data_IF_778773214384
#
_entry.id   IF_778773214384
#
_cell.length_a   1.000
_cell.length_b   1.000
_cell.length_c   1.000
_cell.angle_alpha   90.00
_cell.angle_beta   90.00
_cell.angle_gamma   90.00
#
_symmetry.space_group_name_H-M   'P 1'
#
loop_
_entity.id
_entity.type
_entity.pdbx_description
1 polymer ?
#
# COMPACT_ATOMS: atom_id res chain seq x y z
N UNK A 1 -2.85 17.95 -2.23
CA UNK A 1 -2.26 17.26 -1.19
C UNK A 1 -0.48 17.87 -0.99
N UNK A 2 0.29 17.40 -0.45
CA UNK A 2 1.91 17.86 0.27
C UNK A 2 2.57 16.54 -0.13
N UNK A 3 2.99 15.99 -0.58
CA UNK A 3 4.15 14.65 -1.16
C UNK A 3 5.52 15.49 -0.60
N UNK A 4 6.49 14.54 -0.09
CA UNK A 4 7.65 14.41 -0.03
C UNK A 4 8.66 13.57 -0.02
N UNK A 5 10.04 13.69 -0.12
CA UNK A 5 10.93 12.47 -0.67
C UNK A 5 10.98 12.14 -2.03
N UNK A 6 12.18 11.96 -2.26
CA UNK A 6 12.98 12.02 -3.83
C UNK A 6 12.35 10.61 -5.02
N UNK A 7 12.07 9.87 -3.77
CA UNK A 7 11.42 8.54 -5.01
C UNK A 7 10.34 8.78 -5.08
N UNK A 8 9.06 9.39 -4.53
CA UNK A 8 8.17 9.50 -4.67
C UNK A 8 8.17 10.66 -5.96
N UNK A 9 8.41 11.84 -5.50
CA UNK A 9 8.61 12.70 -6.27
C UNK A 9 8.95 12.65 -7.51
N UNK A 10 10.01 11.79 -7.74
CA UNK A 10 10.47 11.01 -9.56
C UNK A 10 9.65 10.47 -10.04
N UNK A 11 8.90 9.24 -9.22
CA UNK A 11 7.84 8.04 -9.84
C UNK A 11 6.86 9.22 -10.42
N UNK A 12 6.29 10.10 -9.30
CA UNK A 12 5.58 10.94 -10.41
C UNK A 12 5.61 12.22 -11.09
N UNK A 13 6.84 12.26 -11.31
CA UNK A 13 7.53 12.75 -12.64
C UNK A 13 7.75 12.13 -13.68
N UNK A 14 7.66 11.13 -13.30
CA UNK A 14 8.19 10.11 -14.41
C UNK A 14 6.63 9.31 -15.21
N UNK A 15 5.66 9.38 -14.42
CA UNK A 15 4.89 8.95 -14.79
C UNK A 15 3.29 9.35 -14.56
N UNK A 16 3.24 10.40 -13.65
CA UNK A 16 2.24 11.11 -13.57
C UNK A 16 1.99 12.63 -13.27
N UNK A 17 3.40 13.06 -14.16
CA UNK A 17 3.11 14.40 -14.48
C UNK A 17 2.29 15.35 -14.60
N UNK A 18 0.94 14.95 -14.91
CA UNK A 18 -0.36 16.10 -14.90
C UNK A 18 -0.68 15.87 -13.33
N UNK A 19 -0.07 15.16 -12.26
CA UNK A 19 -0.51 15.64 -11.31
C UNK A 19 -0.07 16.66 -10.42
N UNK A 20 0.96 16.98 -10.85
CA UNK A 20 2.14 18.72 -10.36
C UNK A 20 0.93 19.65 -10.43
N UNK A 21 0.97 20.17 -9.50
CA UNK A 21 0.24 21.66 -8.92
C UNK A 21 1.26 22.71 -8.62
N UNK A 22 2.74 22.27 -7.94
CA UNK A 22 3.69 23.44 -7.29
C UNK A 22 4.78 22.67 -7.30
N UNK A 23 6.10 22.87 -7.02
CA UNK A 23 7.63 22.36 -6.98
C UNK A 23 7.79 23.21 -6.01
N UNK A 24 8.54 22.22 -4.85
CA UNK A 24 9.09 23.20 -3.77
C UNK A 24 10.67 22.72 -3.71
N UNK A 25 11.31 23.49 -3.59
CA UNK A 25 13.07 22.81 -3.82
C UNK A 25 13.53 23.37 -2.18
N UNK A 26 14.59 22.78 -1.64
CA UNK A 26 14.99 23.07 -0.67
C UNK A 26 16.42 22.82 -0.87
N UNK A 27 16.74 22.03 -1.48
CA UNK A 27 18.20 21.69 -2.28
C UNK A 27 18.38 22.12 -4.16
N UNK A 28 19.30 22.21 -4.30
CA UNK A 28 20.10 22.24 -5.56
C UNK A 28 20.06 21.30 -6.20
N UNK A 29 19.32 20.81 -7.20
CA UNK A 29 19.29 19.75 -8.03
C UNK A 29 20.29 19.58 -9.07
N UNK A 30 20.55 18.35 -9.71
CA UNK A 30 21.54 18.59 -11.01
C UNK A 30 20.79 19.59 -12.13
N UNK A 31 21.78 19.85 -13.20
CA UNK A 31 21.28 20.64 -14.48
C UNK A 31 20.38 19.95 -15.01
N UNK A 32 20.37 18.51 -15.04
CA UNK A 32 19.39 17.87 -15.82
C UNK A 32 18.31 17.88 -15.63
N UNK A 33 17.85 17.10 -14.15
CA UNK A 33 16.45 17.04 -13.77
C UNK A 33 15.85 18.52 -13.58
N UNK A 34 17.05 19.82 -12.76
CA UNK A 34 16.12 21.09 -13.27
C UNK A 34 15.60 21.53 -14.24
N UNK A 35 16.47 20.95 -15.04
CA UNK A 35 16.17 21.45 -17.17
C UNK A 35 14.78 20.64 -17.34
N UNK A 36 14.70 19.34 -17.01
CA UNK A 36 13.59 18.39 -16.98
C UNK A 36 12.11 19.28 -16.07
N UNK A 37 12.34 19.48 -14.89
CA UNK A 37 11.04 20.02 -13.75
C UNK A 37 10.76 21.30 -14.85
N UNK A 38 11.52 22.06 -14.91
CA UNK A 38 11.39 23.84 -15.90
C UNK A 38 10.58 23.78 -17.04
N UNK A 39 10.60 22.35 -17.69
CA UNK A 39 10.04 22.25 -18.82
C UNK A 39 8.98 22.30 -18.82
N UNK A 40 8.26 21.97 -17.25
CA UNK A 40 6.79 21.46 -17.27
C UNK A 40 5.36 22.91 -16.94
N UNK A 41 6.17 24.01 -17.29
CA UNK A 41 5.33 25.07 -16.84
C UNK A 41 4.97 25.86 -15.64
N UNK A 42 5.63 24.61 -14.62
CA UNK A 42 5.04 24.38 -13.52
C UNK A 42 5.38 25.70 -12.15
N UNK A 43 4.52 26.15 -11.39
CA UNK A 43 5.63 27.08 -10.20
C UNK A 43 6.18 26.56 -9.93
N UNK A 44 7.47 26.74 -9.70
CA UNK A 44 8.67 26.01 -8.77
C UNK A 44 9.46 27.76 -8.23
N UNK A 45 9.12 27.04 -6.77
CA UNK A 45 9.63 27.80 -5.52
C UNK A 45 11.27 27.59 -5.03
N UNK A 46 11.84 27.87 -4.64
CA UNK A 46 12.91 27.39 -3.94
C UNK A 46 12.36 28.57 -2.40
N UNK A 47 12.59 27.31 -1.46
CA UNK A 47 12.46 27.48 0.32
C UNK A 47 13.32 27.20 1.11
N UNK A 48 13.49 27.88 1.96
CA UNK A 48 14.62 27.24 3.45
C UNK A 48 14.20 26.08 3.57
N UNK A 49 15.08 25.55 4.34
CA UNK A 49 15.16 24.45 5.10
C UNK A 49 13.98 24.52 6.19
N UNK A 50 13.69 25.35 6.81
CA UNK A 50 12.60 25.55 7.73
C UNK A 50 11.23 25.69 7.15
N UNK A 51 10.91 25.96 6.01
CA UNK A 51 9.72 26.01 5.19
C UNK A 51 9.73 24.61 4.71
N UNK A 52 10.37 23.76 4.07
CA UNK A 52 10.57 22.32 3.32
C UNK A 52 10.67 21.49 4.90
N UNK A 53 11.02 21.75 6.07
CA UNK A 53 10.21 20.73 7.16
C UNK A 53 9.26 20.84 7.46
N UNK A 54 8.48 22.31 8.17
CA UNK A 54 7.44 22.58 8.07
C UNK A 54 6.27 22.22 7.17
N UNK A 55 6.31 21.61 5.27
CA UNK A 55 5.21 21.77 4.89
C UNK A 55 5.72 19.84 4.84
N UNK A 56 7.07 18.90 5.07
CA UNK A 56 6.92 17.48 5.61
C UNK A 56 6.78 17.29 6.99
N UNK A 57 6.29 18.35 7.22
CA UNK A 57 6.08 18.15 8.66
C UNK A 57 6.80 17.30 9.58
N UNK A 58 8.29 17.39 9.68
CA UNK A 58 9.37 16.75 10.12
C UNK A 58 10.07 15.19 9.41
N UNK A 59 9.80 15.01 8.17
CA UNK A 59 9.96 14.31 7.91
C UNK A 59 10.96 13.95 7.01
N UNK A 60 11.56 13.21 6.28
CA UNK A 60 12.93 12.93 5.36
C UNK A 60 12.48 13.80 3.88
N UNK A 61 12.57 14.88 3.73
CA UNK A 61 11.92 15.51 2.32
C UNK A 61 13.35 15.20 0.86
N UNK A 62 14.45 15.41 1.76
CA UNK A 62 15.41 15.23 0.77
C UNK A 62 15.56 16.01 -0.54
N UNK A 63 14.93 17.47 0.12
CA UNK A 63 15.19 18.36 -0.44
C UNK A 63 13.87 18.38 -2.03
N UNK A 64 13.00 17.19 -1.95
CA UNK A 64 12.06 17.62 -2.95
C UNK A 64 10.50 17.48 -2.43
N UNK A 65 9.72 18.89 -2.31
CA UNK A 65 8.54 18.52 -1.91
C UNK A 65 7.84 19.10 -3.11
N UNK A 66 6.43 18.70 -3.39
CA UNK A 66 5.00 19.10 -4.36
C UNK A 66 3.99 18.82 -3.67
N UNK A 67 3.32 20.15 -4.38
CA UNK A 67 1.50 19.98 -4.06
C UNK A 67 1.30 19.41 -5.16
N UNK A 68 0.49 18.30 -5.01
CA UNK A 68 0.02 17.38 -6.26
C UNK A 68 -1.58 17.32 -5.69
N UNK A 69 -2.11 16.86 -7.11
CA UNK A 69 -3.97 16.29 -6.79
C UNK A 69 -3.92 15.39 -5.86
N UNK A 70 -5.48 15.19 -4.89
CA UNK A 70 -5.75 14.01 -4.05
C UNK A 70 -5.46 13.43 -4.93
N UNK A 71 -5.35 12.14 -3.92
CA UNK A 71 -5.65 10.70 -4.28
C UNK A 71 -6.62 9.88 -3.95
N UNK A 72 -6.91 9.52 -4.87
CA UNK A 72 -8.41 9.14 -5.38
C UNK A 72 -8.16 7.66 -5.08
N UNK A 73 -8.87 7.51 -4.29
CA UNK A 73 -9.30 5.62 -4.17
C UNK A 73 -10.13 4.54 -4.73
N UNK A 74 -9.46 3.65 -5.44
CA UNK A 74 -10.76 2.62 -6.26
C UNK A 74 -11.77 2.24 -5.48
N UNK A 75 -13.20 2.78 -6.14
CA UNK A 75 -14.25 2.47 -5.86
C UNK A 75 -14.52 0.91 -5.53
N UNK A 76 -14.66 0.10 -4.30
CA UNK A 76 -14.34 -0.92 -4.22
C UNK A 76 -15.89 -2.70 -4.78
N UNK A 77 -16.57 -1.77 -5.89
CA UNK A 77 -17.25 -2.63 -6.65
C UNK A 77 -16.66 -3.10 -8.29
N UNK A 78 -15.43 -2.17 -8.17
CA UNK A 78 -14.29 -1.89 -9.89
C UNK A 78 -13.68 -3.32 -9.06
N UNK A 79 -13.56 -3.77 -7.72
CA UNK A 79 -12.22 -4.61 -7.49
C UNK A 79 -12.63 -6.42 -7.63
N UNK A 80 -14.52 -6.32 -7.68
CA UNK A 80 -15.02 -7.60 -7.99
C UNK A 80 -14.40 -8.43 -8.83
N UNK A 81 -13.86 -7.68 -10.19
CA UNK A 81 -12.97 -7.95 -11.34
C UNK A 81 -11.84 -8.52 -11.17
N UNK A 82 -11.16 -8.28 -10.36
CA UNK A 82 -10.13 -8.57 -9.79
C UNK A 82 -9.69 -10.21 -9.30
N UNK A 83 -8.58 -10.76 -9.83
CA UNK A 83 -8.12 -12.31 -8.95
C UNK A 83 -7.54 -12.23 -7.61
N UNK A 84 -6.79 -11.58 -7.47
CA UNK A 84 -5.66 -11.53 -6.28
C UNK A 84 -5.79 -10.05 -5.64
N UNK A 85 -6.67 -10.43 -4.43
CA UNK A 85 -6.33 -8.73 -3.63
C UNK A 85 -5.60 -9.06 -2.33
N UNK A 86 -5.00 -8.04 -1.82
CA UNK A 86 -4.78 -8.55 -0.79
C UNK A 86 -4.99 -7.03 0.48
N UNK A 87 -5.82 -7.66 1.34
CA UNK A 87 -6.77 -7.50 2.47
C UNK A 87 -5.95 -6.85 3.84
N UNK A 88 -5.89 -5.85 4.36
CA UNK A 88 -5.44 -5.39 5.15
C UNK A 88 -6.19 -5.44 6.22
N UNK A 89 -6.53 -5.93 7.56
CA UNK A 89 -7.50 -6.25 9.12
C UNK A 89 -6.48 -5.41 9.80
N UNK A 90 -6.93 -4.25 10.03
CA UNK A 90 -6.62 -3.41 11.34
C UNK A 90 -5.18 -2.98 11.09
N UNK A 91 -4.25 -2.82 10.23
CA UNK A 91 -3.20 -2.17 10.09
C UNK A 91 -3.54 -0.53 9.73
N UNK A 92 -2.39 -0.14 10.85
CA UNK A 92 -2.79 1.40 10.87
C UNK A 92 -1.50 2.29 10.66
N UNK A 93 -0.09 1.55 10.37
CA UNK A 93 1.08 2.05 10.71
C UNK A 93 1.40 2.08 9.09
N UNK A 94 1.37 3.47 8.47
CA UNK A 94 1.58 3.86 6.97
C UNK A 94 3.03 3.20 6.48
N UNK A 95 4.11 2.83 7.31
CA UNK A 95 4.92 2.39 6.85
C UNK A 95 4.69 1.08 6.62
N UNK A 96 4.23 -0.25 7.37
CA UNK A 96 3.75 -1.20 7.14
C UNK A 96 2.47 -1.18 6.06
N UNK A 97 1.94 0.04 6.08
CA UNK A 97 0.97 -0.32 4.52
C UNK A 97 1.69 -0.13 2.96
N UNK A 98 2.49 1.10 3.04
CA UNK A 98 3.16 1.48 2.15
C UNK A 98 4.49 0.12 1.80
N UNK A 99 4.42 -0.31 2.30
CA UNK A 99 5.48 -1.51 2.08
C UNK A 99 4.80 -2.39 1.59
N UNK A 100 3.49 -2.87 2.16
CA UNK A 100 2.86 -4.05 1.62
C UNK A 100 2.69 -3.44 0.15
N UNK A 101 1.56 -2.22 -0.19
CA UNK A 101 1.56 -1.56 -1.33
C UNK A 101 2.70 -2.15 -2.21
N UNK A 102 3.59 -1.61 -2.07
CA UNK A 102 4.37 -1.76 -3.08
C UNK A 102 5.36 -3.31 -3.22
N UNK A 103 5.45 -4.24 -2.40
CA UNK A 103 5.56 -5.40 -2.52
C UNK A 103 4.19 -6.36 -3.13
N UNK A 104 2.68 -5.53 -2.92
CA UNK A 104 1.72 -6.20 -3.80
C UNK A 104 1.75 -5.74 -4.81
N UNK A 105 2.00 -4.88 -5.58
CA UNK A 105 2.33 -4.30 -6.91
C UNK A 105 3.20 -4.98 -7.43
N UNK A 106 4.52 -5.16 -6.83
CA UNK A 106 5.88 -5.79 -7.81
C UNK A 106 5.68 -7.57 -7.61
N UNK A 107 4.52 -8.00 -6.91
CA UNK A 107 4.36 -9.36 -6.75
C UNK A 107 3.15 -9.80 -7.67
N UNK A 108 2.75 -8.54 -8.17
CA UNK A 108 1.34 -8.46 -9.38
C UNK A 108 0.21 -9.04 -8.58
N UNK A 109 0.02 -8.16 -7.81
CA UNK A 109 -1.77 -8.21 -6.74
C UNK A 109 -2.38 -7.20 -8.01
N UNK A 110 -3.47 -7.33 -8.21
CA UNK A 110 -4.60 -6.95 -8.82
C UNK A 110 -5.12 -5.31 -8.01
N UNK A 111 -5.46 -5.66 -6.55
CA UNK A 111 -5.73 -4.52 -5.90
C UNK A 111 -5.04 -4.58 -4.18
N UNK A 112 -5.43 -3.69 -3.19
CA UNK A 112 -5.42 -3.77 -2.03
C UNK A 112 -6.58 -3.17 -1.24
N UNK A 113 -7.21 -3.73 -0.14
CA UNK A 113 -8.25 -3.28 0.86
C UNK A 113 -8.07 -3.35 1.78
N UNK A 114 -7.75 -2.05 2.55
CA UNK A 114 -7.52 -1.18 3.48
C UNK A 114 -8.92 -0.89 4.42
N UNK A 115 -9.20 -2.71 5.52
CA UNK A 115 -9.89 -2.05 6.41
C UNK A 115 -9.83 -1.04 7.65
N UNK A 116 -10.55 0.44 6.98
CA UNK A 116 -10.19 0.71 8.06
C UNK A 116 -11.46 1.88 8.53
N UNK A 117 -12.49 2.41 9.96
CA UNK A 117 -13.54 2.60 10.00
C UNK A 117 -13.26 4.15 9.96
N UNK A 118 -12.23 4.78 9.91
CA UNK A 118 -12.06 6.08 10.27
C UNK A 118 -11.15 6.62 8.74
N UNK A 119 -10.90 5.65 7.92
CA UNK A 119 -10.31 5.99 6.45
C UNK A 119 -9.11 6.48 7.01
N UNK A 120 -8.06 6.92 6.05
CA UNK A 120 -6.80 7.29 5.94
C UNK A 120 -6.82 8.81 5.85
N UNK A 121 -5.96 9.38 6.52
CA UNK A 121 -6.10 11.08 6.40
C UNK A 121 -5.30 11.29 5.25
N UNK A 122 -4.81 12.63 4.70
CA UNK A 122 -4.21 12.80 4.27
C UNK A 122 -2.64 12.74 3.83
N UNK A 123 -2.57 13.01 5.72
CA UNK A 123 -0.70 12.34 6.50
C UNK A 123 -0.80 10.91 5.69
N UNK A 124 -2.18 10.11 6.16
CA UNK A 124 -1.95 8.69 6.01
C UNK A 124 -1.50 8.31 4.46
N UNK A 125 -1.99 9.00 3.92
CA UNK A 125 -2.06 8.86 2.18
C UNK A 125 -0.82 9.40 1.84
N UNK A 126 -0.46 10.26 1.99
CA UNK A 126 0.65 11.04 1.58
C UNK A 126 1.95 10.15 2.17
N UNK A 127 1.96 9.49 3.68
CA UNK A 127 2.94 8.57 4.10
C UNK A 127 2.92 7.66 3.72
N UNK A 128 1.94 6.64 3.00
CA UNK A 128 1.88 5.21 2.16
C UNK A 128 2.09 5.52 0.96
N UNK A 129 1.89 6.75 0.51
CA UNK A 129 2.34 6.90 -1.00
C UNK A 129 3.95 7.05 -1.45
N UNK A 130 4.93 8.09 0.12
CA UNK A 130 5.95 7.76 0.51
C UNK A 130 7.01 6.85 0.26
N UNK A 131 5.81 5.23 1.23
CA UNK A 131 7.19 4.62 2.15
C UNK A 131 6.25 3.68 0.76
N UNK A 132 5.63 3.35 0.02
CA UNK A 132 5.55 2.52 -0.99
C UNK A 132 6.43 3.34 -2.85
N UNK A 133 7.09 4.43 -2.17
CA UNK A 133 7.74 5.24 -3.36
C UNK A 133 6.93 5.28 -4.99
N UNK A 134 5.64 5.12 -4.65
CA UNK A 134 4.62 5.79 -5.42
C UNK A 134 3.98 4.63 -5.97
N UNK A 135 4.22 3.50 -5.42
CA UNK A 135 3.46 2.07 -6.27
C UNK A 135 2.31 2.20 -5.75
N UNK A 136 1.48 3.24 -4.69
CA UNK A 136 0.03 3.24 -4.41
C UNK A 136 -0.77 4.00 -5.90
N UNK A 137 0.38 4.54 -6.75
CA UNK A 137 -0.17 5.24 -7.73
C UNK A 137 -0.65 4.73 -9.02
N UNK A 138 0.01 2.80 -9.03
CA UNK A 138 0.25 2.11 -10.01
C UNK A 138 -1.06 0.45 -9.38
N UNK A 139 -1.54 0.57 -8.28
CA UNK A 139 -2.05 -0.67 -7.61
C UNK A 139 -3.50 0.41 -7.48
N UNK A 140 -4.45 -0.70 -7.80
CA UNK A 140 -5.71 -0.10 -7.46
C UNK A 140 -6.29 -0.27 -5.72
N UNK A 141 -6.08 0.52 -5.12
CA UNK A 141 -6.25 0.19 -3.54
C UNK A 141 -7.57 1.02 -3.12
N UNK A 142 -8.41 0.25 -2.41
CA UNK A 142 -9.59 0.93 -1.72
C UNK A 142 -9.85 0.60 -0.33
N UNK A 143 -10.34 1.48 -0.02
CA UNK A 143 -10.60 1.74 1.69
C UNK A 143 -11.91 1.57 2.07
N UNK A 144 -12.72 0.57 2.97
CA UNK A 144 -13.59 -0.16 3.55
C UNK A 144 -14.11 0.16 4.86
N UNK A 145 -15.21 0.74 5.48
CA UNK A 145 -15.26 1.04 6.84
C UNK A 145 -15.60 -0.08 7.20
N UNK A 146 -16.61 -1.18 6.57
CA UNK A 146 -17.28 -2.17 7.12
C UNK A 146 -16.43 -3.41 6.22
N UNK A 147 -15.36 -4.29 7.65
CA UNK A 147 -14.52 -5.11 6.45
C UNK A 147 -15.12 -7.16 6.30
N UNK A 148 -16.26 -6.92 7.75
CA UNK A 148 -17.13 -8.20 7.34
C UNK A 148 -18.11 -8.06 6.48
N UNK A 149 -19.15 -6.74 5.71
CA UNK A 149 -19.63 -6.88 4.73
C UNK A 149 -18.92 -6.86 3.31
N UNK A 150 -17.53 -6.12 3.02
CA UNK A 150 -16.42 -6.51 1.99
C UNK A 150 -16.11 -7.87 2.05
N UNK A 151 -16.01 -8.67 3.02
CA UNK A 151 -15.58 -9.75 2.94
C UNK A 151 -16.55 -10.88 2.65
N UNK A 152 -18.00 -10.74 2.82
CA UNK A 152 -19.32 -11.39 2.21
C UNK A 152 -19.22 -11.14 1.05
N UNK A 153 -19.26 -9.66 0.56
CA UNK A 153 -19.59 -9.44 -1.01
C UNK A 153 -17.99 -9.89 -2.08
N UNK A 154 -17.34 -10.33 -1.10
CA UNK A 154 -16.18 -10.86 -2.06
C UNK A 154 -16.02 -11.92 -2.41
N UNK A 155 -17.08 -13.01 -1.13
CA UNK A 155 -16.88 -14.34 -0.86
C UNK A 155 -18.31 -14.52 -2.36
N UNK A 156 -19.59 -13.56 -1.84
CA UNK A 156 -20.51 -13.48 -3.35
C UNK A 156 -19.86 -13.51 -4.32
N UNK A 157 -19.15 -12.69 -5.19
CA UNK A 157 -18.32 -12.63 -5.96
C UNK A 157 -16.88 -13.73 -6.58
N UNK A 158 -16.89 -14.65 -5.59
CA UNK A 158 -16.32 -16.02 -6.19
C UNK A 158 -15.05 -15.79 -5.46
N UNK A 159 -14.49 -15.11 -4.73
CA UNK A 159 -12.99 -14.83 -4.21
C UNK A 159 -13.23 -16.09 -3.04
N UNK A 160 -11.81 -16.53 -2.81
CA UNK A 160 -11.76 -17.74 -2.09
C UNK A 160 -10.71 -16.87 -0.66
N UNK A 161 -11.30 -16.81 0.43
CA UNK A 161 -10.89 -15.98 1.29
C UNK A 161 -9.70 -16.51 2.74
N UNK A 162 -8.32 -16.13 2.01
CA UNK A 162 -7.32 -16.97 3.03
C UNK A 162 -6.84 -16.37 3.91
N UNK A 163 -6.83 -16.38 5.22
CA UNK A 163 -6.24 -15.44 6.50
C UNK A 163 -5.12 -16.41 6.33
N UNK A 164 -4.48 -15.32 7.11
CA UNK A 164 -3.02 -15.63 7.57
C UNK A 164 -2.54 -15.82 9.18
N UNK A 165 -2.36 -16.46 9.70
CA UNK A 165 -2.19 -16.97 10.86
C UNK A 165 -1.05 -18.08 11.28
N UNK A 166 -0.77 -17.95 12.67
CA UNK A 166 0.61 -18.89 12.68
C UNK A 166 -0.01 -20.15 13.43
N UNK A 167 -0.94 -20.39 13.14
CA UNK A 167 -1.84 -21.64 13.91
C UNK A 167 -2.45 -22.50 12.38
N UNK A 168 -2.22 -21.72 10.84
CA UNK A 168 -2.61 -21.97 9.67
C UNK A 168 -2.08 -23.11 8.79
N UNK A 169 -2.13 -24.18 7.81
CA UNK A 169 -1.27 -24.73 6.68
C UNK A 169 -0.04 -23.76 6.62
N UNK A 170 0.91 -24.70 6.45
CA UNK A 170 2.02 -23.95 5.79
C UNK A 170 1.64 -23.50 4.44
N UNK A 171 2.02 -22.61 3.78
CA UNK A 171 1.66 -21.83 2.66
C UNK A 171 2.53 -22.94 1.66
N UNK A 172 3.45 -23.28 1.57
CA UNK A 172 4.21 -24.27 1.01
C UNK A 172 3.66 -25.48 0.43
N UNK A 173 2.65 -26.03 1.45
CA UNK A 173 2.00 -27.34 1.72
C UNK A 173 0.77 -27.03 0.61
N UNK A 174 0.16 -25.75 0.58
CA UNK A 174 -0.67 -25.65 -0.29
C UNK A 174 -1.36 -26.46 -1.16
N UNK A 175 -1.81 -27.04 -1.31
CA UNK A 175 -2.37 -28.00 -2.87
C UNK A 175 -2.95 -27.00 -3.73
N UNK A 176 -3.90 -26.24 -3.21
CA UNK A 176 -4.97 -25.58 -4.10
C UNK A 176 -4.51 -23.88 -4.31
N UNK A 177 -4.23 -23.68 -5.51
CA UNK A 177 -3.71 -21.88 -6.26
C UNK A 177 -5.48 -21.64 -6.53
N UNK A 178 -6.01 -21.01 -5.60
CA UNK A 178 -7.21 -20.60 -6.22
C UNK A 178 -6.89 -19.47 -7.07
N UNK A 179 -7.92 -19.46 -8.79
CA UNK A 179 -7.39 -18.63 -9.81
C UNK A 179 -7.90 -17.30 -8.81
N UNK A 180 -8.88 -16.99 -8.25
CA UNK A 180 -9.13 -15.75 -6.95
C UNK A 180 -9.27 -15.86 -5.92
N UNK A 181 -8.61 -15.12 -5.62
CA UNK A 181 -8.41 -15.54 -3.80
C UNK A 181 -8.10 -13.42 -3.59
N UNK A 182 -8.49 -13.59 -2.10
CA UNK A 182 -7.94 -12.91 -1.10
C UNK A 182 -7.29 -12.99 0.29
N UNK A 183 -6.18 -12.42 0.25
CA UNK A 183 -4.87 -12.60 1.01
C UNK A 183 -5.31 -11.79 2.67
N UNK A 184 -6.30 -12.22 3.43
CA UNK A 184 -6.40 -11.49 4.71
C UNK A 184 -5.00 -11.40 5.36
N UNK A 185 -4.29 -10.01 5.84
CA UNK A 185 -3.06 -9.63 6.56
C UNK A 185 -3.90 -9.10 7.77
N UNK A 186 -3.66 -9.51 9.21
CA UNK A 186 -4.13 -8.94 10.27
C UNK A 186 -2.76 -7.82 11.08
N UNK A 187 -3.14 -7.10 11.85
CA UNK A 187 -2.43 -6.02 12.43
C UNK A 187 -1.15 -7.18 13.62
N UNK A 188 -0.23 -6.24 13.39
CA UNK A 188 1.09 -7.47 14.08
C UNK A 188 0.53 -8.01 15.72
N UNK A 189 0.16 -6.70 16.85
CA UNK A 189 -0.71 -7.24 17.60
C UNK A 189 -1.59 -7.72 17.99
N UNK A 190 -2.43 -7.95 17.43
CA UNK A 190 -4.61 -8.47 17.12
C UNK A 190 -4.17 -9.63 16.55
N UNK A 191 -3.41 -9.84 15.26
CA UNK A 191 -4.09 -10.33 13.92
C UNK A 191 -5.47 -9.68 13.14
N UNK A 192 -5.72 -10.83 12.82
CA UNK A 192 -7.00 -10.91 12.19
C UNK A 192 -8.09 -11.24 13.44
N UNK A 193 -9.22 -10.35 12.72
CA UNK A 193 -10.08 -10.13 14.04
C UNK A 193 -11.16 -12.22 14.13
N UNK A 194 -11.84 -12.44 14.73
CA UNK A 194 -12.20 -13.51 15.36
C UNK A 194 -13.12 -14.10 13.86
N UNK A 195 -14.31 -12.44 13.89
CA UNK A 195 -15.30 -12.60 12.75
C UNK A 195 -14.70 -12.68 11.48
N UNK A 196 -13.61 -12.08 11.45
CA UNK A 196 -13.65 -12.14 9.89
C UNK A 196 -12.46 -13.25 9.58
N UNK A 197 -11.55 -13.86 10.46
CA UNK A 197 -11.44 -14.98 10.76
C UNK A 197 -12.08 -16.07 10.31
N UNK A 198 -13.53 -16.16 11.05
CA UNK A 198 -14.51 -16.93 10.46
C UNK A 198 -15.23 -17.26 9.20
N UNK A 199 -14.93 -16.08 8.48
CA UNK A 199 -15.25 -16.24 6.75
C UNK A 199 -14.18 -16.42 6.26
N UNK A 200 -12.84 -17.11 6.33
CA UNK A 200 -11.89 -17.23 5.70
C UNK A 200 -12.23 -18.54 5.55
N UNK A 201 -11.53 -19.24 4.11
CA UNK A 201 -11.87 -20.84 3.40
C UNK A 201 -10.73 -21.75 3.99
N UNK A 202 -9.49 -21.33 4.33
CA UNK A 202 -8.67 -21.81 4.66
C UNK A 202 -7.70 -20.50 5.98
N UNK A 203 -6.93 -21.11 6.50
CA UNK A 203 -6.33 -20.14 7.50
C UNK A 203 -4.39 -20.60 6.52
N UNK A 204 -3.79 -19.84 6.69
CA UNK A 204 -2.53 -20.45 6.36
C UNK A 204 -1.11 -19.28 6.68
N UNK A 205 0.04 -20.03 6.79
CA UNK A 205 0.94 -19.98 7.68
C UNK A 205 2.22 -19.83 6.90
N UNK A 206 3.34 -19.13 7.58
CA UNK A 206 4.76 -19.53 6.83
C UNK A 206 5.21 -20.06 8.17
N UNK A 207 5.80 -21.14 8.34
CA UNK A 207 6.43 -21.97 9.48
C UNK A 207 7.73 -21.63 9.49
N UNK A 208 8.05 -21.18 10.77
CA UNK A 208 9.11 -20.64 11.01
C UNK A 208 10.03 -21.16 12.07
N UNK A 209 11.43 -21.24 11.56
CA UNK A 209 12.46 -22.16 12.33
C UNK A 209 12.51 -21.64 14.00
N UNK A 210 12.64 -22.92 14.62
CA UNK A 210 12.53 -22.40 16.26
C UNK A 210 11.34 -21.49 16.87
N UNK A 211 10.22 -21.94 16.27
CA UNK A 211 9.32 -21.40 16.93
C UNK A 211 9.36 -19.80 17.30
N UNK A 212 9.85 -18.96 16.07
CA UNK A 212 9.99 -17.71 15.97
C UNK A 212 8.84 -16.90 16.40
N UNK A 213 8.47 -15.86 16.64
CA UNK A 213 6.54 -15.72 17.14
C UNK A 213 5.95 -14.95 15.79
N UNK A 214 7.52 -14.40 14.98
CA UNK A 214 6.50 -13.85 13.83
C UNK A 214 7.44 -12.95 12.92
N UNK A 215 6.69 -12.33 11.80
CA UNK A 215 7.52 -11.69 10.77
C UNK A 215 6.86 -9.91 10.56
N UNK A 216 7.75 -8.86 10.34
CA UNK A 216 7.35 -8.22 10.04
C UNK A 216 6.06 -7.99 8.91
N UNK A 217 4.74 -7.27 8.93
CA UNK A 217 3.46 -7.97 8.49
C UNK A 217 3.96 -7.34 6.66
N UNK A 218 4.52 -6.61 6.22
CA UNK A 218 5.17 -6.37 4.65
C UNK A 218 5.88 -7.64 4.88
N UNK A 219 6.49 -7.74 5.46
CA UNK A 219 7.57 -9.52 4.76
C UNK A 219 6.41 -10.57 5.14
N UNK A 220 6.00 -10.46 5.85
CA UNK A 220 4.65 -12.17 5.47
C UNK A 220 4.21 -11.69 4.35
N UNK A 221 3.67 -10.91 4.68
CA UNK A 221 2.38 -10.56 3.08
C UNK A 221 2.92 -10.96 1.94
N UNK A 222 4.39 -10.27 1.48
CA UNK A 222 4.99 -10.62 0.63
C UNK A 222 5.38 -12.11 0.41
N UNK A 223 5.77 -12.73 1.33
CA UNK A 223 5.96 -14.27 1.28
C UNK A 223 4.79 -15.34 1.35
N UNK A 224 3.87 -14.70 1.69
CA UNK A 224 2.18 -15.49 1.36
C UNK A 224 1.59 -15.44 0.19
N UNK A 225 1.61 -13.87 -0.24
CA UNK A 225 1.08 -13.63 -1.82
C UNK A 225 2.06 -14.18 -2.97
N UNK A 226 3.12 -14.08 -2.93
CA UNK A 226 4.05 -14.58 -3.71
C UNK A 226 4.31 -16.42 -3.85
N UNK A 227 3.57 -17.15 -3.12
CA UNK A 227 4.03 -18.31 -2.52
C UNK A 227 2.25 -19.00 -2.88
N UNK A 228 1.45 -18.33 -3.04
CA UNK A 228 -0.05 -18.22 -3.20
C UNK A 228 0.14 -18.18 -4.59
N UNK A 229 0.54 -16.93 -5.16
CA UNK A 229 -0.19 -16.45 -6.70
C UNK A 229 1.40 -17.35 -7.97
N UNK A 230 2.32 -17.21 -7.35
CA UNK A 230 3.29 -17.50 -8.19
C UNK A 230 4.16 -18.81 -7.96
N UNK A 231 4.05 -19.90 -6.97
CA UNK A 231 4.43 -20.29 -6.25
C UNK A 231 4.29 -22.13 -6.66
#
# INVERSE_FOLDING_TARGET
MIIFGKQLFLHILDKHIQKFRAIYLSKELDKTLFARIAKLGLKIQKIDERKAQSLARGGNHQGFIAEVDEFSFTPFASLKNASSIVFLCGISDVGNIGSIVRSSLALGADALIIANRQGLSEQGISGMLRTSSGAGYELDICVVNDDLSALNELKQAGFTLLGADASGQDVRDLALRPEKFVLLMGAEDKGIGKKAMAKCDKIVAIKMKNNWDSLNVGVATAILFDRIKNG
#
